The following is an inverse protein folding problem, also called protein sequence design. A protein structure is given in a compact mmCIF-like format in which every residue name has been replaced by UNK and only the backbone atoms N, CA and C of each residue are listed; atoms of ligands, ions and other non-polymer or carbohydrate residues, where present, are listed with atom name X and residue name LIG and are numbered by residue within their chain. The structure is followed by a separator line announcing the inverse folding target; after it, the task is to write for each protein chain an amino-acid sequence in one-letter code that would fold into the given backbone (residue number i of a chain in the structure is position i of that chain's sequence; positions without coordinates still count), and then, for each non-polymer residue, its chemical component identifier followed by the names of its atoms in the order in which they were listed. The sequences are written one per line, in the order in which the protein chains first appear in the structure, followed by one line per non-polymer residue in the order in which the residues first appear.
data_IF_047593182054
#
_entry.id   IF_047593182054
#
_cell.length_a   1.000
_cell.length_b   1.000
_cell.length_c   1.000
_cell.angle_alpha   90.00
_cell.angle_beta   90.00
_cell.angle_gamma   90.00
#
_symmetry.space_group_name_H-M   'P 1'
#
loop_
_entity.id
_entity.type
_entity.pdbx_description
1 polymer ?
#
# COMPACT_ATOMS: atom_id res chain seq x y z
N UNK A 1 -13.40 -4.74 -5.18
CA UNK A 1 -11.74 -4.17 -4.90
C UNK A 1 -11.89 -3.74 -3.41
N UNK A 2 -10.99 -3.51 -2.54
CA UNK A 2 -10.72 -2.37 -1.61
C UNK A 2 -11.23 -1.25 -1.84
N UNK A 3 -11.10 -0.19 -1.09
CA UNK A 3 -11.10 1.38 -1.34
C UNK A 3 -9.91 1.84 0.14
N UNK A 4 -8.90 1.93 -0.13
CA UNK A 4 -8.61 3.11 1.15
C UNK A 4 -8.40 4.53 1.07
N UNK A 5 -8.84 5.18 2.03
CA UNK A 5 -9.34 6.76 1.79
C UNK A 5 -8.34 7.20 2.96
N UNK A 6 -7.68 7.92 2.49
CA UNK A 6 -6.94 8.72 3.45
C UNK A 6 -6.40 10.20 3.64
N UNK A 7 -6.56 11.31 4.50
CA UNK A 7 -6.66 12.52 4.79
C UNK A 7 -6.70 12.89 6.11
N UNK A 8 -6.04 14.28 5.75
CA UNK A 8 -6.15 15.32 7.04
C UNK A 8 -7.25 14.83 8.18
N UNK A 9 -6.64 15.24 9.26
CA UNK A 9 -7.82 14.69 10.78
C UNK A 9 -8.06 16.23 10.76
N UNK A 10 -9.39 16.14 10.90
CA UNK A 10 -10.46 17.76 11.14
C UNK A 10 -11.02 18.38 9.91
N UNK A 11 -10.30 17.90 8.76
CA UNK A 11 -10.83 18.51 7.48
C UNK A 11 -12.57 18.25 7.03
N UNK A 12 -12.80 17.38 7.70
CA UNK A 12 -14.70 17.01 7.64
C UNK A 12 -14.55 15.89 6.01
N UNK A 13 -13.45 16.41 5.36
CA UNK A 13 -13.62 15.79 3.60
C UNK A 13 -13.55 13.80 3.64
N UNK A 14 -13.05 13.68 4.49
CA UNK A 14 -12.60 11.75 4.64
C UNK A 14 -13.87 11.16 5.31
N UNK A 15 -14.56 12.29 6.65
CA UNK A 15 -15.88 11.66 6.94
C UNK A 15 -17.00 12.38 5.68
N UNK A 16 -17.21 13.16 5.17
CA UNK A 16 -18.03 13.76 3.52
C UNK A 16 -17.59 12.34 3.07
N UNK A 17 -16.52 11.72 2.29
CA UNK A 17 -16.40 10.74 1.92
C UNK A 17 -17.25 9.55 2.07
N UNK A 18 -17.25 9.29 3.63
CA UNK A 18 -18.20 7.89 4.50
C UNK A 18 -19.19 8.19 4.18
N UNK A 19 -20.05 9.41 4.82
CA UNK A 19 -21.09 9.77 4.34
C UNK A 19 -22.07 9.95 3.07
N UNK A 20 -21.46 10.15 2.44
CA UNK A 20 -21.78 10.53 1.00
C UNK A 20 -21.59 8.67 0.07
N UNK A 21 -20.45 8.11 0.18
CA UNK A 21 -20.60 6.39 -0.04
C UNK A 21 -21.95 5.65 0.48
N UNK A 22 -21.96 5.64 1.87
CA UNK A 22 -23.34 4.76 2.57
C UNK A 22 -24.29 5.60 2.18
N UNK A 23 -25.01 6.56 2.08
CA UNK A 23 -25.62 6.86 1.30
C UNK A 23 -26.57 6.77 0.12
N UNK A 24 -25.33 6.93 -1.15
CA UNK A 24 -25.12 6.55 -2.35
C UNK A 24 -25.31 5.19 -2.46
N UNK A 25 -24.89 4.19 -2.29
CA UNK A 25 -24.70 3.03 -1.95
C UNK A 25 -26.01 1.96 -2.17
N UNK A 26 -26.03 1.38 -3.26
CA UNK A 26 -27.20 0.73 -4.16
C UNK A 26 -27.03 -1.09 -3.39
N UNK A 27 -27.56 -0.93 -2.25
CA UNK A 27 -27.53 -2.52 -1.42
C UNK A 27 -27.58 -2.24 -0.24
N UNK A 28 -26.64 -3.34 0.53
CA UNK A 28 -26.40 -3.56 2.39
C UNK A 28 -25.24 -2.42 2.47
N UNK A 29 -25.24 -2.01 3.47
CA UNK A 29 -24.40 -1.25 3.73
C UNK A 29 -24.02 -1.37 5.88
N UNK A 30 -22.97 -1.67 5.87
CA UNK A 30 -22.60 -1.81 7.12
C UNK A 30 -21.57 -0.81 7.58
N UNK A 31 -22.07 0.55 7.83
CA UNK A 31 -20.88 1.70 8.66
C UNK A 31 -20.49 1.34 9.80
N UNK A 32 -18.87 1.33 10.37
CA UNK A 32 -18.35 1.34 11.29
C UNK A 32 -17.54 2.52 11.56
N UNK A 33 -17.68 3.49 12.71
CA UNK A 33 -17.68 4.64 13.35
C UNK A 33 -17.51 5.26 14.37
N UNK A 34 -16.56 5.96 14.72
CA UNK A 34 -16.94 6.72 16.37
C UNK A 34 -17.64 7.90 15.93
N UNK A 35 -18.79 7.62 16.71
CA UNK A 35 -19.71 8.91 16.55
C UNK A 35 -18.65 10.26 17.43
N UNK A 36 -18.09 11.29 16.48
CA UNK A 36 -17.74 12.27 17.25
C UNK A 36 -18.49 13.35 17.40
N UNK A 37 -18.41 13.74 18.47
CA UNK A 37 -19.32 15.03 19.33
C UNK A 37 -19.88 15.98 18.14
N UNK A 38 -19.31 16.31 16.72
CA UNK A 38 -19.54 16.46 15.69
C UNK A 38 -20.51 15.41 14.59
N UNK A 39 -20.36 14.66 14.74
CA UNK A 39 -21.11 13.68 13.97
C UNK A 39 -22.76 13.73 14.03
N UNK A 40 -23.67 14.29 13.65
CA UNK A 40 -24.82 14.65 14.04
C UNK A 40 -25.04 13.17 13.12
N UNK A 41 -25.55 12.03 13.75
CA UNK A 41 -26.49 10.86 13.45
C UNK A 41 -27.60 11.39 12.74
N UNK A 42 -27.90 12.24 13.07
CA UNK A 42 -29.36 13.06 12.32
C UNK A 42 -29.02 12.97 10.96
N UNK A 43 -27.79 13.77 10.37
CA UNK A 43 -27.62 13.24 8.72
C UNK A 43 -27.79 12.11 8.05
N UNK A 44 -27.28 11.31 8.99
CA UNK A 44 -27.81 9.46 8.26
C UNK A 44 -29.37 9.04 8.61
N UNK A 45 -30.01 9.60 9.62
CA UNK A 45 -31.26 9.22 10.09
C UNK A 45 -32.12 9.98 8.77
N UNK A 46 -32.07 11.27 8.45
CA UNK A 46 -32.91 12.16 7.79
C UNK A 46 -32.83 11.49 6.61
N UNK A 47 -32.18 10.98 5.95
CA UNK A 47 -31.50 10.36 4.51
C UNK A 47 -32.28 9.04 4.16
N UNK A 48 -31.90 8.01 4.92
CA UNK A 48 -32.54 6.63 5.15
C UNK A 48 -31.89 5.70 5.97
N UNK A 49 -33.25 5.84 7.34
CA UNK A 49 -33.18 4.69 8.27
C UNK A 49 -31.74 3.84 8.44
N UNK A 50 -31.07 4.11 8.69
CA UNK A 50 -30.03 3.45 9.32
C UNK A 50 -30.50 3.27 10.60
N UNK A 51 -30.44 1.04 10.85
CA UNK A 51 -30.34 1.04 12.25
C UNK A 51 -29.04 1.01 13.08
N UNK A 52 -29.11 1.79 14.34
CA UNK A 52 -28.12 2.02 15.26
C UNK A 52 -27.65 0.63 16.18
N UNK A 53 -26.21 0.28 15.99
CA UNK A 53 -26.32 -0.39 17.10
C UNK A 53 -24.94 0.03 17.54
N UNK A 54 -24.54 -0.81 18.87
CA UNK A 54 -23.20 -0.32 19.99
C UNK A 54 -22.22 -1.38 19.07
N UNK A 55 -21.25 -1.42 18.73
CA UNK A 55 -19.94 -2.49 18.73
C UNK A 55 -19.69 -2.85 19.60
N UNK A 56 -19.84 -2.10 20.85
CA UNK A 56 -19.18 -2.83 22.19
C UNK A 56 -20.58 -3.35 23.01
N UNK A 57 -21.41 -3.42 22.83
CA UNK A 57 -22.91 -4.02 23.91
C UNK A 57 -22.32 -5.59 23.77
N UNK A 58 -22.21 -5.64 25.30
CA UNK A 58 -21.90 -6.61 26.81
C UNK A 58 -22.79 -7.37 26.21
N UNK A 59 -23.80 -7.29 25.68
CA UNK A 59 -24.65 -8.66 25.77
C UNK A 59 -24.33 -9.29 24.14
N UNK A 60 -23.27 -8.94 23.55
CA UNK A 60 -23.17 -9.39 22.61
C UNK A 60 -24.35 -8.78 20.87
N UNK A 61 -23.73 -8.42 20.02
CA UNK A 61 -23.91 -8.35 18.81
C UNK A 61 -25.52 -9.11 18.55
N UNK A 62 -26.38 -8.50 18.19
CA UNK A 62 -27.56 -9.76 17.31
C UNK A 62 -27.25 -9.53 15.85
N UNK A 63 -26.05 -10.49 15.46
CA UNK A 63 -26.00 -10.65 14.15
C UNK A 63 -27.39 -10.60 13.02
N UNK A 64 -28.05 -11.95 13.23
CA UNK A 64 -29.16 -12.12 12.96
C UNK A 64 -30.22 -10.66 12.71
N UNK A 65 -29.75 -10.07 13.37
CA UNK A 65 -30.94 -9.08 13.27
C UNK A 65 -29.84 -7.98 12.64
N UNK A 66 -28.81 -7.75 12.99
CA UNK A 66 -27.72 -6.78 12.16
C UNK A 66 -27.77 -7.38 10.56
N UNK A 67 -28.16 -8.17 10.22
CA UNK A 67 -27.97 -8.63 8.66
C UNK A 67 -29.23 -8.39 8.65
N UNK A 68 -30.73 -8.21 9.25
CA UNK A 68 -32.33 -8.11 8.22
C UNK A 68 -32.07 -6.72 8.19
N UNK A 69 -30.99 -5.45 8.46
CA UNK A 69 -31.37 -4.23 7.92
C UNK A 69 -30.50 -4.21 6.65
N UNK A 70 -31.07 -3.43 5.63
CA UNK A 70 -30.21 -2.67 4.62
C UNK A 70 -29.19 -2.20 5.20
N UNK A 71 -29.36 -0.94 5.91
CA UNK A 71 -28.64 0.16 6.19
C UNK A 71 -28.28 0.08 7.72
N UNK A 72 -27.03 -0.60 7.80
CA UNK A 72 -26.45 -0.69 9.51
C UNK A 72 -25.49 0.57 9.65
N UNK A 73 -25.43 0.99 11.23
CA UNK A 73 -24.13 1.74 11.77
C UNK A 73 -23.59 0.78 12.90
N UNK A 74 -22.51 0.81 13.04
CA UNK A 74 -22.01 0.34 14.46
C UNK A 74 -21.52 1.29 14.91
N UNK A 75 -21.62 1.65 15.59
CA UNK A 75 -20.95 2.80 16.66
C UNK A 75 -20.05 2.25 17.64
N UNK A 76 -18.71 2.50 17.13
CA UNK A 76 -17.38 2.71 18.09
C UNK A 76 -17.53 3.41 19.24
N UNK A 77 -17.90 3.20 20.72
CA UNK A 77 -17.89 4.14 21.76
C UNK A 77 -16.68 5.05 22.09
N UNK A 78 -16.32 6.66 22.48
CA UNK A 78 -14.75 6.80 22.55
C UNK A 78 -14.38 6.10 23.88
N UNK A 79 -14.89 4.97 24.78
CA UNK A 79 -14.33 4.85 25.94
C UNK A 79 -15.06 3.34 25.62
N UNK A 80 -14.09 2.14 25.33
CA UNK A 80 -14.89 0.91 24.91
C UNK A 80 -13.66 0.07 25.17
N UNK A 81 -13.65 -1.43 25.70
CA UNK A 81 -13.02 -2.76 25.54
C UNK A 81 -12.43 -3.03 24.12
N UNK A 82 -11.09 -3.16 23.70
CA UNK A 82 -10.61 -3.22 22.65
C UNK A 82 -11.40 -5.13 22.67
N UNK A 83 -11.31 -5.48 23.74
CA UNK A 83 -12.27 -6.99 23.31
C UNK A 83 -13.80 -7.40 22.57
N UNK A 84 -14.30 -6.55 23.49
CA UNK A 84 -15.73 -6.32 22.89
C UNK A 84 -15.99 -6.05 21.43
N UNK A 85 -15.09 -5.15 20.79
CA UNK A 85 -15.22 -4.91 19.31
C UNK A 85 -14.63 -5.65 18.79
N UNK A 86 -13.49 -6.79 18.97
CA UNK A 86 -12.88 -7.48 18.18
C UNK A 86 -13.72 -8.64 18.01
N UNK A 87 -14.80 -8.72 19.67
CA UNK A 87 -15.19 -10.04 19.86
C UNK A 87 -16.77 -9.86 18.55
N UNK A 88 -17.19 -8.60 18.41
CA UNK A 88 -18.30 -8.41 17.68
C UNK A 88 -17.95 -8.50 16.07
N UNK A 89 -16.87 -7.68 15.62
CA UNK A 89 -16.26 -7.52 14.17
C UNK A 89 -15.73 -9.43 14.07
N UNK A 90 -15.44 -10.17 14.66
CA UNK A 90 -15.29 -11.76 14.54
C UNK A 90 -16.94 -12.33 14.07
N UNK A 91 -18.02 -12.06 14.54
CA UNK A 91 -19.05 -12.42 14.52
C UNK A 91 -19.61 -11.69 12.61
N UNK A 92 -19.32 -10.51 12.94
CA UNK A 92 -20.06 -9.94 11.65
C UNK A 92 -18.91 -11.25 10.26
N UNK A 93 -17.81 -11.17 10.62
CA UNK A 93 -17.02 -12.06 10.02
C UNK A 93 -17.31 -13.35 9.47
N UNK A 94 -17.91 -13.85 10.56
CA UNK A 94 -18.40 -15.13 10.63
C UNK A 94 -19.26 -15.20 10.36
N UNK A 95 -20.23 -15.17 10.50
CA UNK A 95 -21.73 -14.40 9.31
C UNK A 95 -21.70 -14.46 8.34
N UNK A 96 -20.83 -13.70 7.70
CA UNK A 96 -20.49 -13.42 6.25
C UNK A 96 -20.36 -14.73 5.33
N UNK A 97 -18.81 -15.10 5.89
CA UNK A 97 -18.70 -16.61 5.58
C UNK A 97 -19.38 -17.78 5.83
N UNK A 98 -20.26 -17.89 6.47
CA UNK A 98 -21.37 -19.02 6.94
C UNK A 98 -22.45 -18.71 6.13
N UNK A 99 -23.22 -17.79 5.72
CA UNK A 99 -24.29 -17.44 5.35
C UNK A 99 -23.85 -16.86 3.48
N UNK A 100 -23.17 -16.45 3.08
CA UNK A 100 -22.82 -15.64 1.98
C UNK A 100 -23.35 -14.55 2.01
N UNK A 101 -23.47 -14.03 0.34
CA UNK A 101 -24.02 -12.45 -0.08
C UNK A 101 -25.19 -13.04 -1.02
N UNK A 102 -26.54 -12.19 -0.93
CA UNK A 102 -27.45 -12.14 -1.55
C UNK A 102 -27.41 -11.02 -2.25
N UNK A 103 -27.18 -10.29 -1.81
CA UNK A 103 -27.19 -8.74 -2.16
C UNK A 103 -25.62 -7.84 -2.67
N UNK A 104 -25.67 -6.81 -2.99
CA UNK A 104 -24.31 -5.66 -2.75
C UNK A 104 -24.26 -5.88 -1.18
N UNK A 105 -23.08 -5.57 -0.64
CA UNK A 105 -22.80 -5.15 0.57
C UNK A 105 -21.41 -4.02 0.74
N UNK A 106 -21.93 -3.19 0.84
CA UNK A 106 -20.61 -2.38 1.67
C UNK A 106 -20.19 -2.20 3.11
N UNK A 107 -18.69 -2.15 3.20
CA UNK A 107 -18.47 -2.52 4.84
C UNK A 107 -17.84 -1.15 4.69
N UNK A 108 -17.76 -0.11 5.28
CA UNK A 108 -17.20 0.43 5.39
C UNK A 108 -16.88 1.54 6.95
N UNK A 109 -15.79 1.26 6.86
CA UNK A 109 -15.03 1.38 8.71
C UNK A 109 -14.24 2.97 8.21
N UNK A 110 -14.21 3.40 9.15
CA UNK A 110 -13.97 4.99 9.45
C UNK A 110 -13.13 4.74 10.99
N UNK A 111 -11.82 4.96 11.09
CA UNK A 111 -10.72 4.79 11.71
C UNK A 111 -10.40 3.66 11.89
N UNK A 112 -10.20 2.62 10.90
CA UNK A 112 -9.59 1.13 10.88
C UNK A 112 -8.23 1.50 11.80
N UNK A 113 -7.55 2.45 11.88
CA UNK A 113 -6.21 2.53 12.67
C UNK A 113 -6.65 2.36 14.10
N UNK A 114 -7.84 2.59 14.89
CA UNK A 114 -8.45 2.23 16.18
C UNK A 114 -9.38 1.15 16.20
N UNK A 115 -8.68 0.20 15.34
CA UNK A 115 -9.18 -1.07 15.34
C UNK A 115 -8.46 -2.42 15.69
N UNK A 116 -8.24 -3.12 16.22
CA UNK A 116 -7.39 -4.69 15.99
C UNK A 116 -7.72 -5.33 15.36
N UNK A 117 -7.71 -5.53 14.09
CA UNK A 117 -7.97 -6.73 12.97
C UNK A 117 -6.77 -7.59 12.84
N UNK A 118 -5.42 -7.18 13.96
CA UNK A 118 -4.57 -8.21 13.67
C UNK A 118 -4.90 -9.79 14.77
N UNK A 119 -5.84 -9.35 15.29
CA UNK A 119 -6.72 -11.08 15.99
C UNK A 119 -6.74 -12.36 15.08
N UNK A 120 -6.24 -13.39 15.23
CA UNK A 120 -6.89 -14.22 14.34
C UNK A 120 -7.53 -14.91 14.81
N UNK A 121 -8.83 -15.29 13.60
CA UNK A 121 -9.90 -16.18 13.56
C UNK A 121 -9.68 -17.24 13.15
N UNK A 122 -10.44 -18.38 13.00
CA UNK A 122 -10.80 -19.78 12.63
C UNK A 122 -11.31 -19.98 11.54
N UNK A 123 -11.50 -19.91 10.09
CA UNK A 123 -12.12 -20.03 9.40
C UNK A 123 -12.15 -20.85 8.61
N UNK A 124 -12.68 -22.40 8.66
CA UNK A 124 -12.89 -23.66 8.46
C UNK A 124 -11.38 -24.21 9.35
N UNK A 125 -10.59 -24.62 8.41
CA UNK A 125 -9.20 -25.07 8.94
C UNK A 125 -8.37 -24.19 8.90
N UNK A 126 -8.25 -22.99 8.25
CA UNK A 126 -7.72 -22.12 8.08
C UNK A 126 -7.26 -20.91 9.39
N UNK A 127 -6.29 -20.18 9.96
CA UNK A 127 -5.71 -19.43 11.18
C UNK A 127 -5.73 -18.41 9.97
N UNK A 128 -6.69 -16.97 10.22
CA UNK A 128 -6.18 -16.03 9.41
C UNK A 128 -6.27 -14.82 10.39
N UNK A 129 -5.78 -13.32 10.02
CA UNK A 129 -5.87 -11.83 10.75
C UNK A 129 -7.40 -12.11 10.38
N UNK A 130 -8.24 -10.99 11.44
CA UNK A 130 -9.28 -10.06 11.02
C UNK A 130 -9.35 -9.23 9.50
N UNK A 131 -8.23 -8.70 9.58
CA UNK A 131 -7.80 -7.90 8.53
C UNK A 131 -7.40 -8.48 6.89
N UNK A 132 -6.99 -9.79 6.93
CA UNK A 132 -6.88 -11.14 5.97
C UNK A 132 -8.50 -11.61 5.65
N UNK A 133 -9.26 -11.82 7.04
CA UNK A 133 -10.30 -12.39 6.16
C UNK A 133 -11.48 -11.25 5.93
N UNK A 134 -11.16 -9.68 6.36
CA UNK A 134 -11.90 -8.62 5.56
C UNK A 134 -11.36 -8.79 3.99
N UNK A 135 -10.16 -8.96 3.70
CA UNK A 135 -9.53 -9.01 2.22
C UNK A 135 -10.03 -9.88 1.72
N UNK A 136 -10.19 -11.14 1.86
CA UNK A 136 -10.32 -12.57 1.51
C UNK A 136 -12.58 -12.51 1.38
N UNK A 137 -12.67 -11.59 1.77
CA UNK A 137 -14.05 -11.65 1.67
C UNK A 137 -14.45 -11.05 0.40
N UNK A 138 -13.64 -9.54 0.39
CA UNK A 138 -13.52 -8.55 -1.02
C UNK A 138 -13.03 -8.79 -2.03
N UNK A 139 -13.05 -9.99 -2.02
CA UNK A 139 -12.65 -10.88 -3.18
C UNK A 139 -14.14 -11.02 -4.27
N UNK A 140 -15.01 -11.36 -3.23
CA UNK A 140 -16.85 -11.36 -3.95
C UNK A 140 -16.90 -9.84 -4.63
N UNK A 141 -16.89 -9.88 -5.52
CA UNK A 141 -17.56 -8.87 -6.71
C UNK A 141 -18.53 -8.06 -5.77
N UNK A 142 -18.99 -8.71 -5.33
CA UNK A 142 -20.31 -7.99 -4.79
C UNK A 142 -20.25 -6.99 -3.00
N UNK A 143 -19.26 -7.65 -2.53
CA UNK A 143 -18.37 -6.72 -1.35
C UNK A 143 -17.22 -5.49 -1.98
N UNK A 144 -17.37 -4.47 -1.63
CA UNK A 144 -16.68 -3.46 -1.50
C UNK A 144 -16.66 -3.25 0.07
N UNK A 145 -14.66 -3.10 0.49
CA UNK A 145 -14.69 -2.58 1.32
C UNK A 145 -14.11 -1.26 1.56
N UNK A 146 -14.71 -0.40 2.47
CA UNK A 146 -13.84 0.80 2.67
C UNK A 146 -13.31 1.19 4.03
N UNK A 147 -11.70 1.34 3.42
CA UNK A 147 -11.11 1.70 4.97
C UNK A 147 -10.68 3.10 5.00
N UNK A 148 -11.40 3.80 5.85
CA UNK A 148 -10.96 5.15 6.45
C UNK A 148 -9.60 5.31 7.36
N UNK A 149 -9.07 6.36 7.13
CA UNK A 149 -7.78 6.49 8.19
C UNK A 149 -7.13 8.21 7.91
N UNK A 150 -6.57 8.80 8.62
CA UNK A 150 -5.82 9.66 8.71
C UNK A 150 -4.65 9.73 7.97
N UNK A 151 -3.98 8.75 7.80
CA UNK A 151 -2.46 8.56 7.22
C UNK A 151 -2.31 6.88 7.52
N UNK A 152 -1.53 6.99 5.92
CA UNK A 152 -0.99 5.51 5.05
C UNK A 152 -0.03 4.62 5.93
N UNK A 153 0.69 5.59 6.61
CA UNK A 153 1.76 5.05 7.36
C UNK A 153 1.53 4.16 8.45
N UNK A 154 -0.17 4.66 9.08
CA UNK A 154 -0.39 3.73 10.44
C UNK A 154 -1.14 2.25 9.83
N UNK A 155 -1.11 1.89 8.88
CA UNK A 155 -1.67 1.01 8.59
C UNK A 155 -0.02 -0.18 8.44
N UNK A 156 0.53 0.40 7.40
CA UNK A 156 2.31 0.02 7.51
C UNK A 156 3.11 -0.68 9.07
N UNK A 157 2.05 0.39 10.27
CA UNK A 157 2.48 0.33 11.66
C UNK A 157 1.84 -1.00 11.94
N UNK A 158 0.38 -0.75 12.05
CA UNK A 158 -0.32 -1.78 13.02
C UNK A 158 -0.44 -3.32 11.79
N UNK A 159 -0.52 -3.07 10.75
CA UNK A 159 -0.95 -4.71 9.81
C UNK A 159 0.50 -4.96 9.60
N UNK A 160 1.61 -5.32 9.58
CA UNK A 160 2.63 -4.95 8.95
C UNK A 160 3.00 -6.13 7.94
N UNK A 161 2.69 -7.37 7.87
CA UNK A 161 1.86 -8.54 7.12
C UNK A 161 1.21 -8.84 6.13
N UNK A 162 0.09 -8.23 6.38
CA UNK A 162 -0.23 -7.96 5.45
C UNK A 162 -0.79 -6.48 4.37
N UNK A 163 0.00 -5.90 5.13
CA UNK A 163 0.44 -4.50 4.40
C UNK A 163 0.30 -4.08 2.77
N UNK A 164 1.63 -5.13 2.20
CA UNK A 164 1.85 -5.21 0.94
C UNK A 164 0.83 -5.48 0.18
N UNK A 165 0.14 -6.43 1.09
CA UNK A 165 -1.30 -7.22 -0.16
C UNK A 165 -2.29 -6.07 -0.05
N UNK A 166 -2.46 -5.53 0.85
CA UNK A 166 -3.25 -4.46 1.40
C UNK A 166 -3.08 -3.20 0.34
N UNK A 167 -2.03 -2.82 0.15
CA UNK A 167 -1.78 -1.69 -0.94
C UNK A 167 -1.55 -2.11 -2.40
N UNK A 168 -1.60 -3.10 -2.36
CA UNK A 168 -1.69 -3.87 -3.85
C UNK A 168 -2.91 -4.08 -4.00
N UNK A 169 -3.75 -4.47 -3.48
CA UNK A 169 -5.34 -5.00 -3.64
C UNK A 169 -6.32 -3.79 -3.12
N UNK A 170 -5.78 -2.53 -3.09
CA UNK A 170 -7.23 -1.79 -3.21
C UNK A 170 -6.74 -0.75 -3.49
N UNK A 171 -7.85 0.23 -4.22
CA UNK A 171 -7.75 1.56 -4.89
C UNK A 171 -7.37 2.79 -3.53
N UNK A 172 -6.41 3.32 -3.32
CA UNK A 172 -5.85 4.28 -2.56
C UNK A 172 -6.46 5.68 -3.15
N UNK A 173 -6.92 6.42 -2.12
CA UNK A 173 -7.69 7.99 -2.97
C UNK A 173 -6.90 8.80 -1.48
N UNK A 174 -6.67 9.65 -1.93
CA UNK A 174 -5.99 11.19 -1.11
C UNK A 174 -6.71 11.64 -1.46
N UNK A 175 -7.65 12.15 0.20
CA UNK A 175 -8.33 13.46 0.26
C UNK A 175 -7.86 14.64 0.33
N UNK A 176 -6.52 14.63 0.63
CA UNK A 176 -5.49 15.92 1.04
C UNK A 176 -5.64 17.21 -1.04
N UNK A 177 -6.08 18.14 -0.15
CA UNK A 177 -5.89 18.69 -1.66
C UNK A 177 -4.60 19.70 -2.33
N UNK A 178 -4.45 19.74 -3.53
CA UNK A 178 -3.18 20.29 -3.99
C UNK A 178 -2.07 21.39 -3.29
N UNK A 179 -2.78 22.41 -2.79
CA UNK A 179 -2.61 23.48 -1.67
C UNK A 179 -1.92 22.94 -0.61
N UNK A 180 -2.24 21.69 0.14
CA UNK A 180 -1.41 21.01 1.01
C UNK A 180 -0.27 20.80 1.16
N UNK A 181 0.26 20.81 -0.37
CA UNK A 181 1.49 20.29 -0.67
C UNK A 181 2.47 21.55 -0.67
N UNK A 182 3.31 21.53 -0.41
CA UNK A 182 4.36 22.81 0.22
C UNK A 182 4.94 23.21 -1.27
N UNK A 183 5.28 22.00 -2.30
CA UNK A 183 5.80 22.81 -3.44
C UNK A 183 7.07 22.73 -3.47
N UNK A 184 7.55 22.51 -2.00
CA UNK A 184 8.82 22.95 -1.47
C UNK A 184 9.61 21.13 -1.02
N UNK A 185 10.59 21.01 -1.49
CA UNK A 185 11.84 19.81 -1.23
C UNK A 185 12.74 20.43 -0.60
N UNK A 186 13.41 20.20 0.72
CA UNK A 186 14.66 20.23 1.06
C UNK A 186 15.39 19.44 1.35
N UNK A 187 16.32 19.00 0.30
CA UNK A 187 17.59 17.85 0.41
C UNK A 187 18.48 18.60 1.11
N UNK A 188 19.39 17.64 2.17
CA UNK A 188 20.79 17.56 2.38
C UNK A 188 21.34 17.19 1.42
N UNK A 189 22.76 17.67 0.92
CA UNK A 189 23.44 16.90 0.24
C UNK A 189 24.98 17.35 0.54
N UNK A 190 26.25 16.03 0.47
CA UNK A 190 27.36 16.73 0.63
C UNK A 190 27.83 18.14 -0.37
N UNK A 191 28.86 18.62 -0.32
CA UNK A 191 28.83 19.95 -0.57
C UNK A 191 29.32 19.70 -2.08
N UNK A 192 30.13 18.41 -2.21
CA UNK A 192 31.18 18.71 -3.39
C UNK A 192 30.02 18.18 -4.51
N UNK A 193 29.00 17.48 -3.97
CA UNK A 193 27.93 16.73 -4.78
C UNK A 193 26.93 18.16 -5.28
N UNK A 194 26.69 19.14 -4.24
CA UNK A 194 25.73 20.15 -4.80
C UNK A 194 26.29 21.02 -5.84
N UNK A 195 28.04 21.56 -5.78
CA UNK A 195 28.98 22.07 -6.24
C UNK A 195 28.73 21.33 -7.68
N UNK A 196 29.23 20.50 -8.10
CA UNK A 196 28.97 19.45 -9.08
C UNK A 196 27.73 19.69 -9.82
N UNK A 197 26.47 19.02 -8.94
CA UNK A 197 25.24 19.85 -9.67
C UNK A 197 24.63 21.43 -10.55
N UNK A 198 25.70 21.87 -9.27
CA UNK A 198 25.35 23.49 -9.47
C UNK A 198 25.87 23.92 -10.89
N UNK A 199 27.24 23.43 -10.97
CA UNK A 199 27.82 24.22 -12.41
C UNK A 199 27.19 22.79 -13.71
N UNK A 200 26.71 21.83 -13.30
CA UNK A 200 26.08 21.04 -14.55
C UNK A 200 24.45 22.02 -15.18
N UNK A 201 23.77 22.36 -13.55
CA UNK A 201 22.60 23.18 -14.21
C UNK A 201 22.98 24.41 -14.75
N UNK A 202 24.03 25.57 -14.54
CA UNK A 202 24.82 26.28 -15.03
C UNK A 202 25.09 26.25 -16.85
N UNK A 203 25.90 25.03 -16.87
CA UNK A 203 26.16 24.72 -18.46
C UNK A 203 25.05 24.30 -18.89
N UNK A 204 24.11 23.58 -18.63
CA UNK A 204 22.35 23.47 -19.25
C UNK A 204 21.54 24.46 -19.37
N UNK A 205 22.05 25.78 -18.60
CA UNK A 205 21.28 27.23 -19.08
C UNK A 205 19.93 26.63 -18.10
N UNK A 206 19.47 26.31 -17.31
CA UNK A 206 18.49 26.45 -16.61
C UNK A 206 18.87 25.96 -15.11
N UNK A 207 17.31 26.22 -14.32
CA UNK A 207 17.59 26.53 -13.15
C UNK A 207 18.21 25.57 -12.20
N UNK A 208 18.73 25.76 -11.46
CA UNK A 208 19.44 24.84 -10.40
C UNK A 208 18.15 23.16 -9.98
N UNK A 209 16.83 23.84 -9.42
CA UNK A 209 15.64 23.28 -8.87
C UNK A 209 15.08 22.66 -10.07
N UNK A 210 15.06 22.87 -11.47
CA UNK A 210 15.03 22.46 -13.02
C UNK A 210 15.35 21.78 -13.19
N UNK A 211 16.73 21.52 -12.54
CA UNK A 211 18.15 20.19 -13.17
C UNK A 211 17.57 19.55 -12.28
N UNK A 212 17.65 19.84 -10.88
CA UNK A 212 17.82 18.35 -9.98
C UNK A 212 16.02 17.64 -10.42
N UNK A 213 14.80 18.68 -10.08
CA UNK A 213 13.80 17.64 -10.98
C UNK A 213 14.48 16.79 -11.92
N UNK A 214 14.63 17.37 -13.33
CA UNK A 214 15.19 16.71 -14.11
C UNK A 214 15.82 15.41 -14.17
N UNK A 215 16.98 15.32 -13.10
CA UNK A 215 18.19 14.59 -12.95
C UNK A 215 17.54 13.55 -11.83
N UNK A 216 15.97 14.06 -11.44
CA UNK A 216 15.19 12.68 -10.09
C UNK A 216 14.56 12.16 -11.11
N UNK A 217 13.75 12.82 -12.14
CA UNK A 217 13.10 12.12 -13.41
C UNK A 217 13.83 11.42 -14.14
N UNK A 218 14.86 11.77 -14.88
CA UNK A 218 15.37 11.25 -15.80
C UNK A 218 16.68 10.42 -14.99
N UNK A 219 16.60 9.67 -13.57
CA UNK A 219 16.93 8.56 -12.94
C UNK A 219 17.17 7.15 -13.71
N UNK A 220 15.60 7.06 -14.05
CA UNK A 220 15.24 5.46 -14.64
C UNK A 220 16.02 5.79 -16.22
N UNK A 221 15.86 6.68 -16.94
CA UNK A 221 16.05 6.53 -18.14
C UNK A 221 17.55 6.38 -18.53
N UNK A 222 18.63 7.21 -17.79
CA UNK A 222 19.68 7.16 -17.39
C UNK A 222 20.49 5.74 -16.93
N UNK A 223 19.79 5.18 -16.30
CA UNK A 223 20.03 3.47 -16.06
C UNK A 223 19.81 3.05 -16.93
N UNK A 224 18.62 2.82 -17.96
CA UNK A 224 18.43 2.20 -19.40
C UNK A 224 19.67 2.49 -20.44
N UNK A 225 20.20 3.56 -20.46
CA UNK A 225 21.44 3.79 -21.58
C UNK A 225 22.26 3.80 -21.03
N UNK A 226 22.97 3.56 -19.63
CA UNK A 226 24.09 2.96 -19.12
C UNK A 226 23.72 1.89 -19.39
N UNK A 227 22.91 0.70 -18.79
CA UNK A 227 22.93 -0.25 -19.32
C UNK A 227 22.94 -1.32 -20.53
N UNK A 228 22.47 -0.40 -21.32
CA UNK A 228 22.57 -0.43 -23.14
C UNK A 228 24.05 -0.12 -23.21
N UNK A 229 24.73 0.86 -23.23
CA UNK A 229 25.90 1.30 -23.25
C UNK A 229 27.00 0.28 -22.94
N UNK A 230 26.90 -0.40 -21.08
CA UNK A 230 27.83 -1.30 -21.30
C UNK A 230 27.62 -2.82 -22.02
N UNK A 231 26.02 -3.33 -22.26
CA UNK A 231 25.66 -4.55 -23.02
C UNK A 231 26.11 -4.02 -24.21
N UNK A 232 26.14 -3.13 -25.17
CA UNK A 232 27.12 -3.03 -26.39
C UNK A 232 28.34 -3.21 -26.02
N UNK A 233 29.43 -2.55 -25.29
CA UNK A 233 30.53 -2.70 -24.87
C UNK A 233 31.23 -4.09 -24.56
N UNK A 234 30.25 -5.16 -23.74
CA UNK A 234 30.73 -6.27 -23.78
C UNK A 234 29.99 -6.94 -25.26
N UNK A 235 29.16 -6.71 -25.81
CA UNK A 235 29.17 -7.30 -27.03
C UNK A 235 30.34 -7.09 -28.07
N UNK A 236 30.78 -5.94 -28.10
CA UNK A 236 31.57 -5.51 -28.75
C UNK A 236 33.31 -6.86 -28.34
N UNK A 237 33.57 -6.69 -27.18
CA UNK A 237 34.71 -7.77 -26.60
C UNK A 237 34.19 -9.01 -26.95
N UNK A 238 33.27 -9.46 -26.53
CA UNK A 238 32.81 -10.90 -27.34
C UNK A 238 33.06 -11.33 -28.51
N UNK A 239 32.69 -10.29 -30.02
CA UNK A 239 32.75 -10.63 -31.00
C UNK A 239 34.42 -9.98 -31.20
N UNK A 240 34.88 -9.75 -30.50
CA UNK A 240 36.26 -9.12 -30.63
C UNK A 240 37.21 -9.80 -29.58
N UNK A 241 36.93 -11.31 -29.39
CA UNK A 241 37.03 -12.20 -28.90
C UNK A 241 38.23 -11.79 -27.61
N UNK A 242 37.59 -11.13 -26.85
CA UNK A 242 38.76 -10.39 -25.60
C UNK A 242 37.89 -10.65 -24.41
N UNK A 243 39.30 -11.42 -23.72
CA UNK A 243 38.29 -11.67 -22.04
C UNK A 243 37.48 -10.34 -21.27
N UNK A 244 36.31 -10.27 -20.66
CA UNK A 244 35.49 -9.89 -20.41
C UNK A 244 35.32 -10.11 -18.82
N UNK A 245 35.57 -9.49 -18.05
CA UNK A 245 34.57 -9.55 -16.26
C UNK A 245 33.75 -8.92 -15.87
N UNK A 246 32.57 -8.99 -15.68
CA UNK A 246 31.75 -8.42 -15.03
C UNK A 246 31.19 -9.14 -13.72
N UNK A 247 30.58 -7.90 -12.38
CA UNK A 247 30.17 -7.97 -11.42
C UNK A 247 28.67 -7.79 -11.63
N UNK A 248 27.67 -8.79 -11.30
CA UNK A 248 26.68 -8.82 -11.89
C UNK A 248 26.09 -9.61 -9.99
N UNK A 249 25.62 -8.04 -9.46
CA UNK A 249 25.01 -8.43 -8.02
C UNK A 249 23.62 -9.24 -8.56
N UNK A 250 22.70 -8.64 -9.31
CA UNK A 250 21.42 -8.53 -9.36
C UNK A 250 21.00 -9.92 -10.66
N UNK A 251 21.85 -10.28 -11.39
CA UNK A 251 21.61 -11.48 -12.01
C UNK A 251 21.30 -10.48 -13.69
N UNK A 252 20.84 -9.50 -14.32
CA UNK A 252 20.58 -8.98 -15.12
C UNK A 252 21.77 -9.54 -16.58
N UNK A 253 23.16 -9.31 -16.28
CA UNK A 253 24.19 -9.96 -17.27
C UNK A 253 24.19 -11.26 -17.47
N UNK A 254 24.00 -12.48 -16.25
CA UNK A 254 24.01 -13.27 -16.66
C UNK A 254 22.67 -13.71 -17.53
N UNK A 255 21.41 -13.23 -17.14
CA UNK A 255 20.12 -13.43 -17.89
C UNK A 255 20.41 -12.90 -19.53
N UNK A 256 21.25 -11.97 -19.67
CA UNK A 256 21.60 -11.37 -20.76
C UNK A 256 22.34 -12.20 -21.66
N UNK A 257 23.76 -12.99 -20.76
CA UNK A 257 24.92 -13.36 -21.26
C UNK A 257 24.19 -15.55 -21.85
N UNK A 258 23.22 -15.81 -21.01
CA UNK A 258 22.52 -16.82 -21.59
C UNK A 258 21.68 -16.81 -22.75
N UNK A 259 20.97 -16.10 -22.92
CA UNK A 259 20.69 -15.45 -24.52
C UNK A 259 21.58 -15.53 -25.93
N UNK A 260 22.73 -15.53 -25.39
CA UNK A 260 24.26 -15.13 -26.04
C UNK A 260 24.69 -16.24 -26.80
N UNK A 261 24.57 -17.45 -25.96
CA UNK A 261 24.74 -18.95 -25.64
C UNK A 261 26.42 -19.38 -24.68
N UNK A 262 26.49 -17.82 -23.53
CA UNK A 262 27.19 -17.75 -22.54
C UNK A 262 28.73 -17.92 -23.22
N UNK A 263 29.00 -17.09 -23.92
CA UNK A 263 30.35 -16.43 -24.36
C UNK A 263 31.45 -17.27 -23.81
N UNK A 264 32.66 -18.08 -23.66
CA UNK A 264 33.67 -18.55 -22.88
C UNK A 264 34.40 -17.42 -22.52
N UNK A 265 34.56 -16.44 -23.17
CA UNK A 265 35.43 -15.12 -23.00
C UNK A 265 34.59 -14.09 -22.24
N UNK A 266 33.55 -14.47 -21.38
CA UNK A 266 32.85 -13.51 -20.43
C UNK A 266 33.18 -14.28 -19.05
N UNK A 267 33.39 -13.73 -18.11
CA UNK A 267 33.35 -14.27 -16.73
C UNK A 267 32.58 -13.69 -16.26
N UNK A 268 31.55 -13.89 -15.50
CA UNK A 268 30.36 -13.01 -14.29
C UNK A 268 30.51 -13.72 -13.23
N UNK A 269 30.92 -13.08 -12.50
CA UNK A 269 31.18 -12.51 -9.94
C UNK A 269 30.00 -11.92 -10.12
N UNK A 270 29.81 -12.81 -8.89
CA UNK A 270 28.32 -12.27 -7.98
C UNK A 270 28.70 -10.83 -6.91
N UNK A 271 29.71 -10.90 -7.40
CA UNK A 271 30.67 -10.00 -6.14
C UNK A 271 31.53 -9.35 -6.42
N UNK A 272 32.30 -8.43 -6.06
CA UNK A 272 33.57 -7.52 -6.19
C UNK A 272 34.38 -8.72 -5.49
N UNK A 273 33.94 -9.15 -4.09
CA UNK A 273 35.05 -9.69 -3.39
C UNK A 273 35.50 -11.34 -3.95
N UNK A 274 34.04 -11.82 -5.07
CA UNK A 274 34.80 -13.01 -5.45
C UNK A 274 35.69 -13.19 -6.70
N UNK A 275 35.70 -11.88 -7.37
CA UNK A 275 36.37 -11.37 -8.23
C UNK A 275 37.75 -11.09 -8.06
N UNK A 276 37.70 -10.35 -6.51
CA UNK A 276 39.34 -10.29 -6.25
C UNK A 276 40.16 -11.24 -5.64
N UNK A 277 39.26 -13.16 -5.21
CA UNK A 277 39.49 -13.55 -5.05
C UNK A 277 40.38 -14.53 -6.47
N UNK A 278 39.34 -14.40 -7.45
CA UNK A 278 39.78 -14.94 -8.66
C UNK A 278 41.19 -14.19 -9.06
N UNK A 279 41.16 -13.13 -9.55
CA UNK A 279 42.47 -12.45 -9.78
C UNK A 279 43.64 -12.68 -8.82
N UNK A 280 43.82 -12.66 -7.52
CA UNK A 280 44.54 -13.30 -6.58
C UNK A 280 45.41 -14.86 -6.75
N UNK A 281 44.14 -15.50 -6.95
CA UNK A 281 44.51 -16.98 -7.41
C UNK A 281 45.25 -17.06 -9.29
N UNK A 282 44.87 -16.54 -10.05
CA UNK A 282 45.36 -16.41 -11.11
C UNK A 282 47.01 -15.40 -11.23
N UNK A 283 47.12 -14.85 -10.28
CA UNK A 283 48.57 -14.27 -9.78
C UNK A 283 49.28 -15.02 -9.22
N UNK A 284 49.00 -16.46 -9.07
CA UNK A 284 49.73 -17.39 -8.24
C UNK A 284 50.28 -18.63 -8.99
N UNK A 285 49.63 -18.83 -10.37
CA UNK A 285 50.13 -19.74 -11.36
C UNK A 285 51.09 -19.19 -12.17
#
# INVERSE_FOLDING_TARGET
MNTIVYGKSGSGKTYNYFIKKINEFDGKVIGISYLEENMNFEDLESNKKFKKYRLDDPKGLNIEEVFKHDKVFLEIPLECEEYLLTNNIIKIIEYLYKNGLKEKLLIDINGIDSLNLEHMIKIGNTEVSLIKALLDISKDPRVDIVMILQELKILKKQYPKEYDELIKNSNIICTRELQSYSGEYKLRMPRSLHKRLMEEAVIEGVSFNQYLVYKLMGGSTNNIIRNSEIKIGLMKNILEGKESHIIDNDGEYKAFLEKLGNPENVKVFNSTKEYSNYIQNKEKI
#
